data_IF_297578021817
#
_entry.id   IF_297578021817
#
_cell.length_a   1.000
_cell.length_b   1.000
_cell.length_c   1.000
_cell.angle_alpha   90.00
_cell.angle_beta   90.00
_cell.angle_gamma   90.00
#
_symmetry.space_group_name_H-M   'P 1'
#
loop_
_entity.id
_entity.type
_entity.pdbx_description
1 polymer ?
#
# COMPACT_ATOMS: atom_id res chain seq x y z
N UNK A 1 -6.79 8.10 -13.12
CA UNK A 1 -6.08 8.60 -12.29
C UNK A 1 -5.69 9.82 -13.46
N UNK A 2 -5.93 10.81 -12.58
CA UNK A 2 -5.29 12.01 -13.39
C UNK A 2 -4.09 12.76 -12.35
N UNK A 3 -3.09 11.16 -12.15
CA UNK A 3 -1.87 11.80 -11.65
C UNK A 3 -0.91 11.88 -12.99
N UNK A 4 0.19 12.77 -12.82
CA UNK A 4 1.39 12.53 -13.77
C UNK A 4 2.34 11.09 -13.58
N UNK A 5 3.00 10.17 -14.82
CA UNK A 5 3.71 9.14 -15.06
C UNK A 5 4.73 8.88 -13.72
N UNK A 6 5.27 10.16 -13.28
CA UNK A 6 6.07 10.77 -12.13
C UNK A 6 5.55 10.83 -10.64
N UNK A 7 4.41 11.25 -10.86
CA UNK A 7 3.44 11.26 -9.77
C UNK A 7 3.29 9.50 -9.78
N UNK A 8 2.62 9.00 -10.60
CA UNK A 8 2.50 7.47 -10.26
C UNK A 8 3.46 6.31 -9.70
N UNK A 9 4.77 7.12 -10.50
CA UNK A 9 5.69 6.46 -9.80
C UNK A 9 6.50 6.57 -8.27
N UNK A 10 5.78 8.41 -7.57
CA UNK A 10 6.59 8.44 -6.29
C UNK A 10 4.84 7.55 -5.48
N UNK A 11 4.01 7.47 -6.34
CA UNK A 11 2.89 6.90 -5.12
C UNK A 11 3.14 5.71 -5.13
N UNK A 12 3.64 4.75 -5.98
CA UNK A 12 3.57 3.32 -6.15
C UNK A 12 5.14 2.84 -5.28
N UNK A 13 6.18 3.76 -5.00
CA UNK A 13 6.91 3.57 -4.21
C UNK A 13 6.51 4.39 -2.64
N UNK A 14 5.88 5.48 -2.50
CA UNK A 14 5.28 5.35 -1.11
C UNK A 14 4.65 4.02 -0.48
N UNK A 15 3.66 3.90 -2.00
CA UNK A 15 3.02 2.65 -1.38
C UNK A 15 3.58 1.43 -0.86
N UNK A 16 4.68 1.40 -1.31
CA UNK A 16 5.69 -0.34 -1.55
C UNK A 16 6.31 0.08 0.19
N UNK A 17 6.30 1.16 0.51
CA UNK A 17 7.23 1.32 1.46
C UNK A 17 6.58 1.67 2.85
N UNK A 18 5.03 1.99 2.73
CA UNK A 18 3.90 1.84 3.58
C UNK A 18 3.40 0.31 3.70
N UNK A 19 3.33 -0.38 2.66
CA UNK A 19 3.15 -2.03 2.81
C UNK A 19 4.07 -2.65 3.28
N UNK A 20 5.29 -2.32 3.18
CA UNK A 20 6.76 -2.72 4.27
C UNK A 20 6.06 -3.00 5.54
N UNK A 21 6.28 -1.64 6.06
CA UNK A 21 6.22 -1.19 7.45
C UNK A 21 4.83 -1.47 7.86
N UNK A 22 3.80 -1.31 7.61
CA UNK A 22 2.97 -2.37 8.40
C UNK A 22 3.03 -3.62 8.41
N UNK A 23 3.35 -4.44 7.48
CA UNK A 23 3.28 -5.97 7.83
C UNK A 23 4.39 -5.69 8.80
N UNK A 24 5.99 -4.80 8.73
CA UNK A 24 6.66 -5.40 9.93
C UNK A 24 6.21 -4.90 11.50
N UNK A 25 5.57 -3.55 11.21
CA UNK A 25 3.75 -3.55 12.47
C UNK A 25 3.53 -5.27 12.81
N UNK A 26 3.11 -5.44 11.86
CA UNK A 26 2.01 -6.45 12.30
C UNK A 26 2.33 -7.41 12.69
N UNK A 27 3.95 -8.20 11.97
CA UNK A 27 4.13 -9.15 12.33
C UNK A 27 5.19 -9.13 13.64
N UNK A 28 5.59 -8.00 13.87
CA UNK A 28 6.49 -7.24 15.26
C UNK A 28 5.77 -8.10 16.54
N UNK A 29 6.58 -9.14 17.16
CA UNK A 29 6.19 -10.44 18.28
C UNK A 29 6.30 -9.04 19.57
N UNK A 30 7.06 -7.97 19.37
CA UNK A 30 6.81 -7.43 20.65
C UNK A 30 5.45 -6.40 20.49
N UNK A 31 5.11 -5.98 19.85
CA UNK A 31 3.49 -5.01 19.58
C UNK A 31 2.55 -5.65 20.12
N UNK A 32 2.41 -5.45 21.12
CA UNK A 32 1.06 -5.55 21.65
C UNK A 32 -0.18 -5.04 21.45
N UNK A 33 -0.32 -5.15 20.20
CA UNK A 33 -1.61 -4.39 19.03
C UNK A 33 -2.89 -4.98 19.60
N UNK A 34 -3.83 -4.36 20.24
CA UNK A 34 -5.22 -5.04 20.32
C UNK A 34 -5.74 -5.89 19.10
N UNK A 35 -6.88 -6.36 19.19
CA UNK A 35 -7.33 -7.03 17.90
C UNK A 35 -7.61 -5.57 17.24
N UNK A 36 -8.71 -4.74 17.88
CA UNK A 36 -9.07 -3.21 16.59
C UNK A 36 -8.01 -2.96 16.12
N UNK A 37 -6.60 -2.73 16.97
CA UNK A 37 -5.48 -1.80 16.27
C UNK A 37 -4.93 -3.01 15.11
N UNK A 38 -5.02 -4.49 15.24
CA UNK A 38 -4.71 -4.99 14.27
C UNK A 38 -5.71 -5.31 13.04
N UNK A 39 -6.74 -4.90 13.04
CA UNK A 39 -7.98 -5.04 12.29
C UNK A 39 -7.60 -3.96 11.41
N UNK A 40 -7.05 -2.37 12.03
CA UNK A 40 -7.16 -0.99 11.43
C UNK A 40 -5.91 -1.47 10.74
N UNK A 41 -4.71 -1.97 10.79
CA UNK A 41 -3.43 -2.32 10.07
C UNK A 41 -3.80 -2.99 8.92
N UNK A 42 -4.30 -4.19 9.29
CA UNK A 42 -5.27 -4.96 8.12
C UNK A 42 -6.17 -4.11 7.04
N UNK A 43 -7.10 -3.60 7.59
CA UNK A 43 -7.66 -2.43 6.26
C UNK A 43 -6.92 -2.10 5.77
N UNK A 44 -6.12 -0.94 6.32
CA UNK A 44 -4.65 -0.01 5.88
C UNK A 44 -4.01 -0.85 4.52
N UNK A 45 -3.24 -1.79 5.36
CA UNK A 45 -2.60 -2.51 4.16
C UNK A 45 -3.71 -3.17 3.04
N UNK A 46 -4.86 -3.76 3.21
CA UNK A 46 -5.24 -3.94 1.62
C UNK A 46 -6.26 -2.21 0.87
N UNK A 47 -5.89 -1.13 1.78
CA UNK A 47 -5.92 0.08 0.74
C UNK A 47 -4.96 0.03 -0.06
N UNK A 48 -3.78 0.14 0.76
CA UNK A 48 -2.16 0.16 0.10
C UNK A 48 -2.15 -0.45 -1.35
N UNK A 49 -2.46 -2.03 -1.07
CA UNK A 49 -2.12 -2.97 -2.08
C UNK A 49 -3.06 -2.31 -3.21
N UNK A 50 -4.42 -2.16 -3.00
CA UNK A 50 -5.73 -2.42 -3.83
C UNK A 50 -4.97 -1.09 -4.71
N UNK A 51 -4.54 0.23 -4.09
CA UNK A 51 -3.87 1.51 -4.99
C UNK A 51 -2.64 1.31 -5.61
N UNK A 52 -1.63 -0.03 -5.12
CA UNK A 52 -0.44 -0.62 -6.08
C UNK A 52 -1.01 -1.07 -7.11
N UNK A 53 -2.32 -1.80 -6.92
CA UNK A 53 -2.64 -2.82 -8.19
C UNK A 53 -3.18 -1.69 -9.13
N UNK A 54 -4.01 -0.81 -8.77
CA UNK A 54 -4.76 0.39 -9.59
C UNK A 54 -3.62 1.05 -10.85
N UNK A 55 -2.01 1.22 -9.94
CA UNK A 55 -0.99 1.60 -10.44
C UNK A 55 -0.56 0.81 -11.31
N UNK A 56 -0.64 -0.47 -11.43
CA UNK A 56 -0.24 -1.33 -12.20
C UNK A 56 -1.14 -1.46 -13.74
N UNK A 57 -2.19 -1.33 -12.95
CA UNK A 57 -3.24 -1.75 -14.31
C UNK A 57 -3.09 -0.30 -15.06
N UNK A 58 -3.16 1.09 -14.36
CA UNK A 58 -2.96 2.74 -14.94
C UNK A 58 -1.48 2.34 -16.12
N UNK A 59 -0.66 1.74 -15.81
CA UNK A 59 0.48 1.68 -16.78
C UNK A 59 0.42 0.51 -17.71
N UNK A 60 -0.36 -0.64 -17.59
CA UNK A 60 -0.90 -1.50 -18.40
C UNK A 60 -1.72 -0.87 -19.49
N UNK A 61 -2.42 -0.14 -19.40
CA UNK A 61 -3.68 0.57 -20.41
C UNK A 61 -2.53 1.96 -21.08
N UNK A 62 -1.78 2.57 -20.14
CA UNK A 62 -1.36 3.50 -21.29
C UNK A 62 0.19 2.93 -21.95
N UNK A 63 0.65 1.43 -21.76
CA UNK A 63 1.45 0.90 -22.37
C UNK A 63 0.81 0.73 -23.88
N UNK A 64 -0.67 0.06 -23.99
CA UNK A 64 -1.06 -0.31 -24.89
C UNK A 64 -1.65 0.77 -26.04
#
# INVERSE_FOLDING_TARGET
MTYTLEQELLIDTLAKERVHSLHDQLHDRKSLLSDSQRDLLVRDLKRYQELLYQCRLNRQIELR
#
